data_IF_308513530526
#
_entry.id   IF_308513530526
#
_cell.length_a   1.000
_cell.length_b   1.000
_cell.length_c   1.000
_cell.angle_alpha   90.00
_cell.angle_beta   90.00
_cell.angle_gamma   90.00
#
_symmetry.space_group_name_H-M   'P 1'
#
loop_
_entity.id
_entity.type
_entity.pdbx_description
1 polymer ?
#
# COMPACT_ATOMS: atom_id res chain seq x y z
N UNK A 1 -16.87 28.05 -28.29
CA UNK A 1 -17.09 28.62 -27.26
C UNK A 1 -15.35 28.73 -26.57
N UNK A 2 -14.71 29.70 -26.84
CA UNK A 2 -13.89 29.68 -25.93
C UNK A 2 -13.66 30.43 -24.37
N UNK A 3 -13.29 29.90 -23.32
CA UNK A 3 -13.57 30.12 -22.39
C UNK A 3 -12.20 30.62 -21.91
N UNK A 4 -11.77 31.92 -21.24
CA UNK A 4 -10.48 32.80 -20.83
C UNK A 4 -10.15 31.41 -19.41
N UNK A 5 -9.47 31.37 -19.45
CA UNK A 5 -9.11 30.08 -18.15
C UNK A 5 -7.60 30.61 -18.31
N UNK A 6 -7.21 31.53 -17.21
CA UNK A 6 -5.30 32.12 -16.73
C UNK A 6 -5.00 31.28 -15.54
N UNK A 7 -6.05 30.77 -14.67
CA UNK A 7 -5.28 29.87 -13.89
C UNK A 7 -5.94 28.24 -14.32
N UNK A 8 -5.99 27.49 -14.05
CA UNK A 8 -6.23 26.37 -14.84
C UNK A 8 -7.83 25.69 -14.07
N UNK A 9 -8.57 25.49 -14.90
CA UNK A 9 -10.11 25.06 -14.42
C UNK A 9 -10.49 24.06 -12.96
N UNK A 10 -10.71 24.44 -11.80
CA UNK A 10 -11.30 23.90 -11.27
C UNK A 10 -11.87 22.53 -11.42
N UNK A 11 -11.26 21.41 -10.87
CA UNK A 11 -12.33 20.21 -11.50
C UNK A 11 -13.97 19.78 -11.21
N UNK A 12 -14.33 20.79 -10.16
CA UNK A 12 -15.54 21.19 -9.97
C UNK A 12 -16.07 21.69 -10.78
N UNK A 13 -15.50 22.37 -11.34
CA UNK A 13 -16.14 23.61 -12.34
C UNK A 13 -15.92 22.97 -13.69
N UNK A 14 -15.27 22.43 -14.24
CA UNK A 14 -15.18 21.78 -15.37
C UNK A 14 -16.51 20.53 -15.23
N UNK A 15 -16.67 19.97 -14.31
CA UNK A 15 -17.83 18.67 -14.19
C UNK A 15 -19.06 19.46 -13.97
N UNK A 16 -19.22 20.76 -13.53
CA UNK A 16 -20.38 21.66 -13.66
C UNK A 16 -20.77 22.30 -14.74
N UNK A 17 -19.79 22.61 -15.66
CA UNK A 17 -19.99 22.77 -17.24
C UNK A 17 -20.40 21.57 -17.80
N UNK A 18 -20.07 19.94 -17.81
CA UNK A 18 -20.11 19.19 -18.52
C UNK A 18 -21.32 18.33 -18.05
N UNK A 19 -21.79 19.09 -16.94
CA UNK A 19 -23.21 18.47 -16.48
C UNK A 19 -24.32 19.15 -16.84
N UNK A 20 -23.64 20.40 -17.33
CA UNK A 20 -24.72 21.62 -18.01
C UNK A 20 -24.67 21.26 -19.63
N UNK A 21 -23.76 21.35 -19.77
CA UNK A 21 -23.77 20.57 -21.28
C UNK A 21 -24.60 19.37 -21.52
N UNK A 22 -24.61 18.31 -20.68
CA UNK A 22 -25.66 17.22 -21.12
C UNK A 22 -27.12 17.44 -20.96
N UNK A 23 -27.38 18.58 -19.77
CA UNK A 23 -28.76 18.72 -19.31
C UNK A 23 -28.75 19.55 -20.68
N UNK A 24 -28.77 20.76 -21.86
CA UNK A 24 -29.16 21.33 -22.78
C UNK A 24 -28.69 20.07 -23.65
N UNK A 25 -28.07 19.34 -23.86
CA UNK A 25 -28.35 18.51 -25.37
C UNK A 25 -29.51 17.33 -24.89
N UNK A 26 -29.93 16.95 -23.53
CA UNK A 26 -31.51 16.36 -23.51
C UNK A 26 -32.44 17.24 -23.67
N UNK A 27 -32.51 18.49 -22.86
CA UNK A 27 -33.40 19.12 -23.69
C UNK A 27 -33.83 19.47 -24.97
N UNK A 28 -32.09 19.66 -25.48
CA UNK A 28 -32.93 19.96 -26.95
C UNK A 28 -33.28 18.62 -27.53
N UNK A 29 -32.35 17.06 -27.28
CA UNK A 29 -33.09 16.75 -27.47
C UNK A 29 -34.63 15.86 -27.86
N UNK A 30 -35.04 16.36 -26.31
CA UNK A 30 -36.84 15.93 -25.89
C UNK A 30 -37.32 17.14 -26.41
N UNK A 31 -36.95 18.26 -27.12
CA UNK A 31 -37.59 19.54 -27.87
C UNK A 31 -37.36 18.93 -29.23
N UNK A 32 -36.70 18.19 -29.78
CA UNK A 32 -36.39 18.01 -31.47
C UNK A 32 -37.23 16.59 -31.88
N UNK A 33 -37.98 15.58 -30.34
CA UNK A 33 -38.83 14.92 -30.24
C UNK A 33 -39.87 15.38 -30.61
N UNK A 34 -40.65 16.33 -29.10
CA UNK A 34 -41.79 16.33 -29.15
C UNK A 34 -42.28 17.33 -30.48
N UNK A 35 -41.66 17.96 -31.31
CA UNK A 35 -41.43 18.67 -32.92
C UNK A 35 -42.02 17.75 -33.93
N UNK A 36 -40.96 16.38 -33.49
CA UNK A 36 -41.29 14.98 -34.77
C UNK A 36 -40.40 15.54 -35.78
N UNK A 37 -39.42 16.01 -35.41
CA UNK A 37 -38.00 15.93 -36.22
C UNK A 37 -37.18 14.83 -35.99
N UNK A 38 -36.80 13.97 -37.60
CA UNK A 38 -35.94 12.73 -37.37
C UNK A 38 -34.88 13.19 -36.62
N UNK A 39 -34.34 12.35 -35.34
CA UNK A 39 -33.14 11.86 -34.61
C UNK A 39 -31.93 11.57 -35.72
N UNK A 40 -32.05 10.77 -36.54
CA UNK A 40 -31.43 10.11 -37.31
C UNK A 40 -30.17 11.43 -37.61
N UNK A 41 -29.11 11.16 -37.91
CA UNK A 41 -28.09 11.76 -38.45
C UNK A 41 -27.71 12.93 -37.25
N UNK A 42 -28.12 13.17 -36.10
CA UNK A 42 -28.06 14.62 -35.45
C UNK A 42 -27.30 14.65 -34.68
N UNK A 43 -26.03 15.42 -34.51
CA UNK A 43 -24.68 15.55 -33.72
C UNK A 43 -25.19 15.35 -32.38
N UNK A 44 -26.51 15.35 -32.20
CA UNK A 44 -26.94 15.58 -30.31
C UNK A 44 -26.78 14.41 -29.75
N UNK A 45 -27.28 13.60 -30.52
CA UNK A 45 -26.90 11.72 -29.31
C UNK A 45 -25.71 11.55 -30.00
N UNK A 46 -24.90 11.58 -30.57
CA UNK A 46 -23.29 11.89 -30.72
C UNK A 46 -22.59 12.79 -29.45
N UNK A 47 -22.84 13.56 -29.51
CA UNK A 47 -22.96 14.81 -28.08
C UNK A 47 -22.95 13.94 -26.71
N UNK A 48 -24.27 13.42 -26.89
CA UNK A 48 -24.42 12.65 -25.55
C UNK A 48 -23.91 11.86 -25.52
N UNK A 49 -23.60 10.80 -25.96
CA UNK A 49 -22.53 9.87 -25.72
C UNK A 49 -21.53 10.11 -25.36
N UNK A 50 -20.93 10.95 -25.88
CA UNK A 50 -19.15 11.69 -26.24
C UNK A 50 -19.26 11.75 -24.14
N UNK A 51 -20.21 13.13 -23.89
CA UNK A 51 -20.53 13.47 -22.43
C UNK A 51 -20.39 12.23 -21.46
N UNK A 52 -21.27 11.10 -21.91
CA UNK A 52 -21.49 10.33 -20.87
C UNK A 52 -20.72 9.34 -20.63
N UNK A 53 -19.01 9.46 -21.78
CA UNK A 53 -18.32 8.22 -21.68
C UNK A 53 -17.40 9.55 -20.93
N UNK A 54 -17.64 10.69 -20.55
CA UNK A 54 -16.55 11.33 -20.28
C UNK A 54 -16.87 11.60 -18.55
N UNK A 55 -18.14 11.38 -18.27
CA UNK A 55 -19.07 11.19 -17.09
C UNK A 55 -18.46 10.03 -16.47
N UNK A 56 -18.38 8.87 -17.36
CA UNK A 56 -17.72 7.40 -16.62
C UNK A 56 -16.36 7.57 -16.26
N UNK A 57 -15.34 8.41 -17.10
CA UNK A 57 -14.37 8.37 -17.06
C UNK A 57 -13.46 9.27 -15.76
N UNK A 58 -14.56 10.46 -15.61
CA UNK A 58 -14.57 11.24 -14.38
C UNK A 58 -14.44 10.54 -12.75
N UNK A 59 -15.47 9.56 -12.83
CA UNK A 59 -16.14 8.85 -11.48
C UNK A 59 -14.48 8.32 -10.59
N UNK A 60 -13.92 7.77 -11.22
CA UNK A 60 -13.15 7.58 -10.09
C UNK A 60 -12.41 8.82 -9.65
N UNK A 61 -12.13 10.06 -9.73
CA UNK A 61 -11.62 10.98 -9.20
C UNK A 61 -12.42 11.71 -8.30
N UNK A 62 -14.05 11.62 -8.84
CA UNK A 62 -15.20 12.05 -8.08
C UNK A 62 -14.84 11.10 -6.24
N UNK A 63 -14.83 10.00 -6.51
CA UNK A 63 -14.89 9.26 -5.37
C UNK A 63 -13.17 9.19 -5.01
N UNK A 64 -12.36 9.76 -5.11
CA UNK A 64 -11.28 10.39 -5.19
C UNK A 64 -11.22 11.32 -3.76
N UNK A 65 -12.24 12.52 -4.38
CA UNK A 65 -12.48 13.82 -4.07
C UNK A 65 -13.78 13.65 -3.08
N UNK A 66 -14.47 12.55 -2.88
CA UNK A 66 -15.31 12.37 -2.22
C UNK A 66 -15.56 12.79 -0.66
N UNK A 67 -14.35 12.21 -0.44
CA UNK A 67 -14.05 12.63 0.90
C UNK A 67 -13.28 13.99 1.82
N UNK A 68 -12.48 14.31 0.34
CA UNK A 68 -12.16 16.03 0.36
C UNK A 68 -13.30 16.81 0.46
N UNK A 69 -14.76 16.55 -0.41
CA UNK A 69 -15.61 17.74 -0.13
C UNK A 69 -16.44 17.40 0.76
N UNK A 70 -16.77 16.12 1.55
CA UNK A 70 -17.33 15.39 2.91
C UNK A 70 -16.74 16.01 3.92
N UNK A 71 -15.09 16.34 4.23
CA UNK A 71 -14.89 16.72 5.49
C UNK A 71 -14.97 18.27 5.02
N UNK A 72 -14.94 19.15 3.92
CA UNK A 72 -14.95 20.54 4.02
C UNK A 72 -16.63 21.06 3.94
N UNK A 73 -17.11 20.15 4.10
CA UNK A 73 -19.14 20.68 3.96
C UNK A 73 -19.04 20.10 5.78
N UNK A 74 -18.32 19.15 6.07
CA UNK A 74 -18.81 18.69 7.66
C UNK A 74 -18.01 20.10 8.41
N UNK A 75 -16.81 20.19 8.25
CA UNK A 75 -16.23 21.44 8.79
C UNK A 75 -17.27 22.94 8.73
N UNK A 76 -17.48 22.72 7.79
CA UNK A 76 -18.27 24.25 7.41
C UNK A 76 -20.23 24.38 7.67
N UNK A 77 -20.15 22.76 7.77
CA UNK A 77 -21.62 22.58 8.50
C UNK A 77 -21.31 22.58 10.33
N UNK A 78 -20.41 22.52 10.88
CA UNK A 78 -19.84 22.60 12.46
C UNK A 78 -19.72 23.82 12.30
N UNK A 79 -19.03 24.99 11.29
CA UNK A 79 -18.71 25.84 11.98
C UNK A 79 -20.14 26.50 12.22
N UNK A 80 -21.31 26.22 11.49
CA UNK A 80 -22.67 26.79 11.68
C UNK A 80 -23.37 26.00 13.19
N UNK A 81 -22.75 25.19 13.58
CA UNK A 81 -23.86 24.73 14.67
C UNK A 81 -22.81 24.76 16.15
N UNK A 82 -21.16 25.16 15.93
CA UNK A 82 -20.38 25.26 17.26
C UNK A 82 -20.94 26.26 17.43
N UNK A 83 -21.73 27.37 17.12
CA UNK A 83 -21.94 28.42 17.67
C UNK A 83 -23.39 28.14 18.67
N UNK A 84 -23.70 27.07 19.01
CA UNK A 84 -24.54 26.28 19.93
C UNK A 84 -23.79 25.25 20.50
N UNK A 85 -22.85 25.08 21.45
CA UNK A 85 -22.58 24.45 23.04
C UNK A 85 -21.21 24.68 23.31
N UNK A 86 -21.21 25.43 24.46
CA UNK A 86 -20.12 25.26 25.30
C UNK A 86 -20.49 24.29 26.64
N UNK A 87 -19.56 23.48 27.05
CA UNK A 87 -19.16 23.13 28.68
C UNK A 87 -18.42 21.89 29.15
N UNK A 88 -17.34 22.58 29.18
CA UNK A 88 -16.77 21.65 30.61
C UNK A 88 -16.31 20.33 30.34
N UNK A 89 -14.83 19.74 30.52
CA UNK A 89 -14.15 18.39 30.84
C UNK A 89 -13.37 19.06 32.27
N UNK A 90 -13.53 18.65 33.09
CA UNK A 90 -13.12 18.46 34.53
C UNK A 90 -11.56 17.64 34.56
N UNK A 91 -10.24 18.39 34.89
CA UNK A 91 -8.97 16.77 34.44
C UNK A 91 -8.83 16.51 36.17
N UNK A 92 -9.22 15.44 36.78
CA UNK A 92 -8.31 15.23 38.05
C UNK A 92 -7.69 13.81 37.62
N UNK A 93 -6.34 13.98 37.70
CA UNK A 93 -5.63 12.43 37.84
C UNK A 93 -4.76 12.58 38.50
N UNK A 94 -4.68 11.15 39.51
CA UNK A 94 -3.25 11.17 40.54
C UNK A 94 -2.33 10.78 40.41
N UNK A 95 -0.95 11.10 39.81
CA UNK A 95 0.10 9.59 39.87
C UNK A 95 1.06 10.05 40.95
N UNK A 96 0.72 8.35 41.22
CA UNK A 96 1.91 7.74 42.56
C UNK A 96 3.08 7.49 41.81
N UNK A 97 4.20 8.22 41.94
CA UNK A 97 5.34 7.32 41.59
C UNK A 97 5.66 6.45 42.81
N UNK A 98 6.41 5.61 42.33
CA UNK A 98 6.87 4.41 43.60
C UNK A 98 8.77 4.45 43.58
N UNK A 99 8.68 4.93 44.68
CA UNK A 99 10.72 5.24 45.12
C UNK A 99 11.42 4.33 44.21
N UNK A 100 12.63 4.08 43.59
CA UNK A 100 13.63 3.60 43.60
C UNK A 100 15.08 2.77 44.63
N UNK A 101 14.69 3.46 45.90
CA UNK A 101 15.78 3.23 46.66
C UNK A 101 15.59 1.31 47.29
N UNK A 102 14.75 0.61 47.06
CA UNK A 102 14.34 -0.54 47.44
C UNK A 102 14.61 -1.70 47.51
N UNK A 103 16.15 -1.82 46.70
CA UNK A 103 16.59 -2.76 45.70
C UNK A 103 18.13 -2.80 46.76
N UNK A 104 18.10 -4.21 47.39
CA UNK A 104 18.81 -4.56 48.13
C UNK A 104 19.67 -5.97 47.77
N UNK A 105 21.27 -5.79 47.42
CA UNK A 105 21.58 -7.68 46.70
C UNK A 105 21.49 -8.75 48.05
N UNK A 106 20.91 -9.77 47.09
CA UNK A 106 20.78 -10.76 47.82
C UNK A 106 21.78 -12.04 47.97
N UNK A 107 22.37 -12.61 48.97
CA UNK A 107 23.89 -13.16 49.18
C UNK A 107 23.69 -14.11 48.76
N UNK A 108 22.65 -15.27 48.21
CA UNK A 108 22.85 -16.68 48.07
C UNK A 108 22.97 -16.90 46.80
N UNK A 109 23.24 -15.99 45.52
CA UNK A 109 23.84 -16.31 44.37
C UNK A 109 25.22 -16.38 44.21
N UNK A 110 25.87 -16.18 45.07
CA UNK A 110 27.48 -16.42 45.17
C UNK A 110 27.54 -18.22 44.96
N UNK A 111 27.56 -17.97 43.66
CA UNK A 111 27.87 -19.71 43.80
C UNK A 111 29.73 -20.05 43.58
N UNK A 112 30.35 -20.61 44.26
CA UNK A 112 31.88 -21.34 44.47
C UNK A 112 32.12 -22.63 43.26
N UNK A 113 33.47 -22.17 42.42
CA UNK A 113 33.48 -22.55 41.06
C UNK A 113 34.62 -23.92 41.51
N UNK A 114 34.15 -24.75 41.93
CA UNK A 114 34.64 -25.20 42.49
C UNK A 114 34.67 -27.21 41.30
N UNK A 115 33.60 -27.53 41.16
CA UNK A 115 33.09 -29.00 40.82
C UNK A 115 32.68 -29.30 39.59
N UNK A 116 33.30 -29.01 38.22
CA UNK A 116 32.77 -29.28 37.37
C UNK A 116 33.90 -29.56 36.17
N UNK A 117 34.83 -30.67 36.16
CA UNK A 117 36.05 -30.81 35.40
C UNK A 117 36.60 -32.35 35.66
N UNK A 118 35.86 -33.18 35.44
CA UNK A 118 35.69 -35.03 35.46
C UNK A 118 35.21 -35.45 34.75
N UNK A 119 35.41 -36.06 33.45
CA UNK A 119 35.47 -37.51 32.53
C UNK A 119 35.45 -37.73 31.53
N UNK A 120 35.94 -37.83 30.52
CA UNK A 120 36.27 -39.35 29.73
C UNK A 120 37.16 -39.37 28.70
N UNK A 121 37.38 -40.87 28.67
CA UNK A 121 38.17 -41.22 27.85
C UNK A 121 38.11 -41.37 26.42
N UNK A 122 39.60 -41.52 25.87
CA UNK A 122 39.56 -41.89 24.28
C UNK A 122 39.92 -40.67 23.01
N UNK A 123 40.86 -40.54 22.40
CA UNK A 123 41.77 -39.71 21.62
C UNK A 123 41.12 -39.29 20.20
N UNK A 124 39.27 -39.31 20.34
CA UNK A 124 39.13 -38.84 18.94
C UNK A 124 38.48 -37.60 19.61
N UNK A 125 39.22 -36.53 19.18
CA UNK A 125 38.57 -34.86 19.60
C UNK A 125 36.86 -35.15 18.41
N UNK A 126 36.08 -35.08 19.41
CA UNK A 126 34.62 -34.75 18.98
C UNK A 126 34.38 -33.18 19.35
N UNK A 127 34.44 -32.12 18.17
CA UNK A 127 33.62 -30.84 18.34
C UNK A 127 32.51 -31.05 19.48
N UNK A 128 32.68 -30.38 20.60
CA UNK A 128 31.17 -30.39 21.41
C UNK A 128 29.83 -29.71 20.49
N UNK A 129 28.95 -29.92 20.40
CA UNK A 129 27.95 -29.20 19.30
C UNK A 129 27.27 -28.45 20.27
N UNK A 130 27.44 -27.10 20.12
CA UNK A 130 27.07 -25.93 21.20
C UNK A 130 25.66 -25.59 20.50
N UNK A 131 24.81 -26.24 20.78
CA UNK A 131 23.16 -26.02 20.46
C UNK A 131 23.07 -24.08 21.23
N UNK A 132 22.88 -23.22 20.09
CA UNK A 132 22.64 -22.15 20.26
C UNK A 132 21.62 -21.82 21.87
N UNK A 133 23.08 -21.50 22.82
CA UNK A 133 21.99 -21.37 24.25
C UNK A 133 21.53 -19.93 23.95
N UNK A 134 20.36 -19.25 24.29
CA UNK A 134 20.77 -17.95 24.30
C UNK A 134 20.88 -17.67 25.92
N UNK A 135 21.48 -16.87 25.72
CA UNK A 135 22.06 -16.28 27.34
C UNK A 135 20.40 -15.59 27.61
N UNK A 136 20.07 -16.39 29.20
CA UNK A 136 18.69 -15.79 29.84
C UNK A 136 19.35 -14.03 30.25
N UNK A 137 19.61 -13.22 29.41
CA UNK A 137 19.44 -12.19 29.86
C UNK A 137 18.32 -11.52 30.22
N UNK A 138 17.78 -11.57 31.48
CA UNK A 138 16.22 -11.71 31.95
C UNK A 138 15.40 -13.16 31.90
N UNK A 139 14.77 -13.62 32.38
CA UNK A 139 13.47 -14.22 31.70
C UNK A 139 12.71 -13.50 31.43
N UNK A 140 12.48 -12.51 30.52
CA UNK A 140 11.30 -12.05 30.12
C UNK A 140 10.25 -12.95 29.97
N UNK A 141 8.80 -12.14 30.81
CA UNK A 141 7.89 -13.30 31.15
C UNK A 141 7.44 -13.41 29.90
N UNK A 142 6.73 -14.42 29.19
CA UNK A 142 5.88 -14.70 28.05
C UNK A 142 5.24 -13.71 27.93
N UNK A 143 4.85 -13.23 28.55
CA UNK A 143 3.45 -11.72 28.61
C UNK A 143 4.48 -10.68 28.13
N UNK A 144 5.57 -10.30 28.62
CA UNK A 144 6.34 -9.45 28.04
C UNK A 144 7.03 -9.60 26.61
N UNK A 145 8.03 -10.86 26.85
CA UNK A 145 7.57 -10.80 25.66
C UNK A 145 6.76 -10.65 24.59
N UNK A 146 5.89 -10.94 24.49
CA UNK A 146 4.34 -10.61 23.80
C UNK A 146 4.02 -9.37 23.49
N UNK A 147 4.26 -8.12 24.60
CA UNK A 147 3.90 -6.87 24.41
C UNK A 147 5.31 -6.42 23.44
N UNK A 148 6.53 -6.95 23.99
CA UNK A 148 7.68 -6.42 23.08
C UNK A 148 7.58 -6.71 21.67
N UNK A 149 7.11 -7.73 21.00
CA UNK A 149 6.16 -8.48 19.25
C UNK A 149 5.71 -7.15 19.08
N UNK A 150 4.69 -7.51 20.46
CA UNK A 150 3.48 -6.23 19.23
C UNK A 150 3.56 -4.90 19.56
N UNK A 151 4.47 -3.85 20.31
CA UNK A 151 5.07 -3.03 19.96
C UNK A 151 5.88 -3.04 19.36
N UNK A 152 6.87 -3.77 18.79
CA UNK A 152 7.97 -4.05 17.51
C UNK A 152 6.88 -3.62 16.38
N UNK A 153 5.89 -4.62 15.98
CA UNK A 153 4.96 -4.65 14.89
C UNK A 153 4.41 -2.95 15.14
N UNK A 154 3.79 -2.18 16.46
CA UNK A 154 3.37 -1.22 15.74
C UNK A 154 4.14 -0.33 15.12
N UNK A 155 5.26 -0.21 16.32
CA UNK A 155 6.29 0.92 15.86
C UNK A 155 7.17 0.40 13.88
N UNK A 156 6.73 -0.94 13.53
CA UNK A 156 6.77 -1.17 11.92
C UNK A 156 5.78 -0.83 11.46
N UNK A 157 4.39 -0.70 11.75
CA UNK A 157 3.50 -0.25 11.39
C UNK A 157 3.41 1.14 11.25
N UNK A 158 3.60 1.45 11.93
CA UNK A 158 3.69 3.54 12.36
C UNK A 158 4.65 4.04 10.97
N UNK A 159 5.88 3.06 11.24
CA UNK A 159 6.89 3.46 10.18
C UNK A 159 6.31 3.32 8.82
N UNK A 160 5.37 2.65 8.68
CA UNK A 160 5.07 2.05 6.91
C UNK A 160 3.67 2.94 6.91
N UNK A 161 3.15 4.02 7.91
CA UNK A 161 2.10 5.01 7.18
C UNK A 161 2.96 5.68 6.45
N UNK A 162 2.16 6.07 5.47
CA UNK A 162 2.75 6.89 4.58
C UNK A 162 3.04 8.67 5.16
N UNK A 163 1.95 8.81 5.88
CA UNK A 163 2.13 9.99 6.77
C UNK A 163 3.35 10.15 8.05
N UNK A 164 3.55 9.39 8.55
CA UNK A 164 4.61 9.36 9.80
C UNK A 164 6.26 9.25 8.67
N UNK A 165 5.77 8.53 7.57
CA UNK A 165 7.86 8.96 6.49
C UNK A 165 7.63 10.07 6.08
N UNK A 166 6.58 10.56 5.64
CA UNK A 166 6.64 12.13 4.90
C UNK A 166 6.82 12.98 6.47
N UNK A 167 6.44 12.88 7.62
CA UNK A 167 6.90 13.53 8.54
C UNK A 167 8.25 13.58 9.19
N UNK A 168 8.70 12.34 9.06
CA UNK A 168 9.90 12.10 9.17
C UNK A 168 11.06 12.21 8.49
N UNK A 169 10.80 12.45 6.54
CA UNK A 169 11.47 12.79 5.70
C UNK A 169 11.88 14.43 5.92
N UNK A 170 10.51 15.16 6.73
CA UNK A 170 10.68 16.41 7.05
C UNK A 170 11.93 16.96 8.03
N UNK A 171 11.57 16.32 9.06
CA UNK A 171 12.17 16.09 10.53
C UNK A 171 14.00 16.20 10.07
N UNK A 172 14.30 14.82 9.07
CA UNK A 172 15.59 14.83 8.64
C UNK A 172 16.26 15.81 7.67
N UNK A 173 15.18 16.56 7.42
CA UNK A 173 15.56 17.24 5.98
C UNK A 173 16.95 16.69 4.97
N UNK A 174 16.55 15.36 4.54
CA UNK A 174 17.20 14.59 3.56
C UNK A 174 16.36 15.26 2.77
N UNK A 175 17.43 15.09 1.27
CA UNK A 175 16.66 15.29 -0.18
C UNK A 175 16.22 14.25 -0.65
N UNK A 176 14.86 14.56 -0.89
CA UNK A 176 14.15 13.35 -1.52
C UNK A 176 14.64 12.96 -2.57
N UNK A 177 15.07 11.57 -2.64
CA UNK A 177 15.61 10.33 -3.60
C UNK A 177 14.03 10.29 -4.93
N UNK A 178 14.39 11.23 -5.58
CA UNK A 178 13.02 11.29 -7.22
C UNK A 178 13.72 10.10 -8.07
N UNK A 179 12.96 8.70 -7.34
CA UNK A 179 13.31 7.57 -8.44
C UNK A 179 12.20 7.14 -9.73
N UNK A 180 12.42 7.73 -11.00
CA UNK A 180 12.00 7.40 -11.98
C UNK A 180 11.36 6.17 -12.17
N UNK A 181 9.92 6.46 -11.42
CA UNK A 181 9.02 5.01 -11.21
C UNK A 181 7.69 5.04 -12.25
N UNK A 182 8.30 4.58 -14.08
CA UNK A 182 6.62 4.57 -14.27
C UNK A 182 5.85 3.39 -14.13
N UNK A 183 4.62 3.60 -13.81
CA UNK A 183 3.93 2.87 -13.12
C UNK A 183 3.64 3.08 -11.70
N UNK A 184 1.71 1.92 -11.72
CA UNK A 184 1.31 2.09 -10.16
C UNK A 184 1.85 1.26 -9.20
N UNK A 185 3.11 2.17 -8.47
CA UNK A 185 3.46 1.00 -7.46
C UNK A 185 2.34 0.22 -6.45
N UNK A 186 3.03 -0.89 -6.83
CA UNK A 186 2.03 -1.71 -5.51
C UNK A 186 2.77 -1.86 -4.80
N UNK A 187 1.86 -1.88 -3.43
CA UNK A 187 2.86 -2.01 -1.88
C UNK A 187 3.55 -3.36 -1.91
N UNK A 188 3.48 -4.37 -2.83
CA UNK A 188 4.42 -5.64 -2.97
C UNK A 188 5.88 -5.85 -3.99
N UNK A 189 5.44 -4.90 -4.52
CA UNK A 189 6.72 -4.14 -5.84
C UNK A 189 7.70 -3.42 -5.25
N UNK A 190 6.86 -2.44 -4.25
CA UNK A 190 7.67 -1.41 -2.81
C UNK A 190 8.67 -2.13 -1.96
N UNK A 191 7.86 -3.18 -1.22
CA UNK A 191 8.48 -4.58 -0.55
C UNK A 191 9.58 -5.04 -1.53
N UNK A 192 9.54 -5.11 -2.57
CA UNK A 192 10.36 -6.15 -3.39
C UNK A 192 11.20 -5.77 -3.87
N UNK A 193 11.17 -4.43 -4.07
CA UNK A 193 12.55 -3.54 -4.87
C UNK A 193 12.90 -3.81 -2.95
N UNK A 194 12.58 -3.06 -2.10
CA UNK A 194 13.52 -3.08 -0.83
C UNK A 194 14.12 -4.38 -0.32
N UNK A 195 13.58 -5.42 -0.86
CA UNK A 195 14.26 -6.93 -0.19
C UNK A 195 15.23 -6.72 -1.56
N UNK A 196 15.36 -6.25 -2.89
CA UNK A 196 16.36 -6.70 -3.34
C UNK A 196 17.58 -5.95 -3.61
N UNK A 197 17.19 -4.34 -2.63
CA UNK A 197 18.37 -3.21 -2.48
C UNK A 197 18.57 -3.54 -1.49
N UNK A 198 18.25 -4.53 -0.23
CA UNK A 198 19.16 -5.27 0.99
C UNK A 198 19.95 -6.55 0.34
N UNK A 199 19.69 -7.25 -1.04
CA UNK A 199 20.09 -8.28 -1.12
C UNK A 199 21.45 -7.74 -1.77
N UNK A 200 21.36 -6.58 -2.43
CA UNK A 200 22.35 -6.27 -3.24
C UNK A 200 23.46 -5.42 -2.42
N UNK A 201 23.22 -4.95 -1.30
CA UNK A 201 24.11 -4.36 -0.46
C UNK A 201 25.00 -5.34 0.38
N UNK A 202 24.01 -6.74 1.10
CA UNK A 202 24.55 -7.64 1.36
C UNK A 202 25.74 -8.52 0.50
N UNK A 203 25.48 -8.27 -0.98
CA UNK A 203 26.38 -8.90 -2.03
C UNK A 203 27.50 -8.04 -2.12
N UNK A 204 27.38 -6.54 -2.01
CA UNK A 204 28.20 -5.15 -2.46
C UNK A 204 29.73 -5.60 -0.56
N UNK A 205 28.94 -5.97 0.30
CA UNK A 205 29.58 -6.21 1.61
C UNK A 205 30.48 -7.17 1.63
N UNK A 206 29.77 -8.29 0.94
CA UNK A 206 30.53 -9.76 1.13
C UNK A 206 31.25 -10.05 -0.28
N UNK A 207 31.13 -8.75 -1.30
CA UNK A 207 31.52 -9.27 -2.86
C UNK A 207 31.29 -9.98 -3.24
N UNK A 208 30.12 -10.97 -3.21
CA UNK A 208 29.90 -12.10 -3.90
C UNK A 208 28.38 -12.37 -4.35
N UNK A 209 27.65 -12.99 -5.44
CA UNK A 209 26.27 -13.20 -5.54
C UNK A 209 25.77 -14.44 -5.17
N UNK A 210 24.90 -14.32 -4.47
CA UNK A 210 23.86 -15.50 -4.05
C UNK A 210 23.04 -15.86 -5.20
N UNK A 211 23.05 -17.42 -5.07
CA UNK A 211 22.58 -18.30 -5.98
C UNK A 211 20.98 -17.83 -6.05
N UNK A 212 20.39 -17.85 -7.12
CA UNK A 212 19.03 -17.21 -6.87
C UNK A 212 18.02 -18.90 -7.36
N UNK A 213 16.82 -19.14 -6.66
CA UNK A 213 15.90 -20.16 -6.60
C UNK A 213 15.20 -20.11 -8.14
N UNK A 214 15.03 -21.55 -8.92
CA UNK A 214 13.79 -20.79 -9.84
C UNK A 214 12.50 -20.17 -9.23
N UNK A 215 11.86 -20.32 -7.96
CA UNK A 215 10.68 -19.60 -7.63
C UNK A 215 11.06 -18.02 -7.67
N UNK A 216 12.47 -17.76 -7.13
CA UNK A 216 12.26 -16.23 -7.08
C UNK A 216 12.47 -15.54 -8.44
N UNK A 217 13.10 -16.58 -9.32
CA UNK A 217 12.71 -16.14 -10.75
C UNK A 217 11.19 -15.72 -11.39
N UNK A 218 10.39 -16.56 -10.72
CA UNK A 218 9.00 -16.63 -11.30
C UNK A 218 8.67 -15.10 -10.99
N UNK A 219 8.70 -15.01 -9.39
CA UNK A 219 8.41 -13.84 -8.50
C UNK A 219 9.16 -12.62 -9.33
N UNK A 220 10.12 -12.60 -9.81
CA UNK A 220 10.93 -11.39 -10.42
C UNK A 220 10.18 -11.18 -11.68
N UNK A 221 9.95 -12.13 -12.24
CA UNK A 221 9.39 -11.85 -13.59
C UNK A 221 8.38 -11.61 -13.55
N UNK A 222 7.04 -11.97 -12.55
CA UNK A 222 5.48 -11.45 -12.63
C UNK A 222 5.64 -9.66 -12.08
N UNK A 223 6.74 -9.33 -10.58
CA UNK A 223 6.68 -8.14 -10.04
C UNK A 223 7.53 -7.21 -11.26
N UNK A 224 8.85 -7.86 -12.54
CA UNK A 224 8.86 -7.35 -13.87
C UNK A 224 8.02 -6.44 -14.69
N UNK A 225 7.20 -7.75 -15.24
CA UNK A 225 5.89 -7.46 -16.25
C UNK A 225 4.77 -6.82 -15.40
N UNK A 226 4.17 -6.42 -14.69
CA UNK A 226 3.48 -5.59 -13.71
C UNK A 226 3.91 -4.45 -14.22
N UNK A 227 5.13 -3.67 -14.53
CA UNK A 227 5.38 -2.34 -14.69
C UNK A 227 5.10 -2.45 -16.19
N UNK A 228 4.48 -3.04 -17.03
CA UNK A 228 4.52 -2.54 -18.80
C UNK A 228 3.09 -3.16 -18.45
N UNK A 229 1.78 -2.45 -18.38
CA UNK A 229 0.32 -2.74 -18.33
C UNK A 229 -0.42 -3.23 -19.41
N UNK A 230 0.47 -4.17 -19.99
CA UNK A 230 -0.44 -5.14 -20.88
C UNK A 230 -0.85 -6.44 -20.01
N UNK A 231 -0.05 -6.14 -19.09
CA UNK A 231 -0.18 -8.08 -18.73
C UNK A 231 -1.37 -8.61 -18.11
N UNK A 232 -2.54 -7.60 -18.32
CA UNK A 232 -3.35 -7.63 -17.74
C UNK A 232 -4.69 -7.91 -18.83
N UNK A 233 -4.14 -7.82 -19.81
CA UNK A 233 -4.53 -8.59 -21.11
C UNK A 233 -4.16 -9.76 -21.69
N UNK A 234 -3.22 -10.42 -21.58
CA UNK A 234 -2.45 -11.67 -21.64
C UNK A 234 -2.91 -12.39 -20.77
N UNK A 235 -3.15 -12.20 -19.06
CA UNK A 235 -3.44 -13.72 -18.94
C UNK A 235 -4.70 -14.34 -19.01
N UNK A 236 -5.68 -13.65 -19.52
CA UNK A 236 -6.91 -14.52 -20.15
C UNK A 236 -6.78 -15.31 -21.52
N UNK A 237 -5.84 -14.91 -22.40
CA UNK A 237 -5.67 -14.94 -23.74
C UNK A 237 -5.25 -16.31 -23.98
N UNK A 238 -4.32 -16.88 -23.10
CA UNK A 238 -4.01 -17.73 -23.61
C UNK A 238 -4.65 -19.35 -22.71
N UNK A 239 -5.40 -18.84 -21.69
CA UNK A 239 -6.10 -19.76 -21.58
C UNK A 239 -7.61 -19.93 -21.84
N UNK A 240 -8.00 -18.64 -22.74
CA UNK A 240 -9.60 -18.60 -23.26
C UNK A 240 -8.95 -19.24 -24.98
N UNK A 241 -8.17 -19.44 -25.53
CA UNK A 241 -7.73 -19.91 -26.54
C UNK A 241 -7.61 -21.32 -26.46
N UNK A 242 -7.03 -22.01 -25.33
CA UNK A 242 -6.51 -23.78 -25.02
C UNK A 242 -8.59 -24.07 -24.80
N UNK A 243 -9.40 -23.71 -24.52
CA UNK A 243 -10.68 -23.87 -24.60
C UNK A 243 -11.71 -23.42 -25.30
N UNK A 244 -10.88 -23.35 -26.72
CA UNK A 244 -11.54 -23.39 -27.86
C UNK A 244 -11.33 -24.65 -29.09
N UNK A 245 -12.77 -25.50 -29.44
CA UNK A 245 -12.52 -26.10 -30.29
C UNK A 245 -11.55 -26.14 -31.41
N UNK A 246 -10.30 -26.03 -31.60
CA UNK A 246 -9.94 -26.03 -33.10
C UNK A 246 -10.21 -27.25 -33.47
N UNK A 247 -11.53 -27.15 -34.49
CA UNK A 247 -11.89 -27.99 -35.49
C UNK A 247 -10.91 -28.45 -36.51
N UNK A 248 -10.61 -29.48 -37.02
CA UNK A 248 -10.12 -29.81 -37.98
C UNK A 248 -8.49 -29.93 -38.29
N UNK A 249 -7.52 -30.74 -37.54
CA UNK A 249 -7.18 -31.95 -38.54
C UNK A 249 -7.29 -32.60 -39.61
N UNK A 250 -7.33 -32.13 -40.67
CA UNK A 250 -7.60 -32.80 -41.98
C UNK A 250 -6.41 -33.84 -41.81
N UNK A 251 -7.50 -35.19 -41.89
CA UNK A 251 -6.95 -36.17 -41.76
C UNK A 251 -6.50 -36.85 -43.08
N UNK A 252 -5.30 -36.55 -43.73
CA UNK A 252 -5.07 -37.53 -45.08
C UNK A 252 -5.40 -38.65 -45.21
N UNK A 253 -6.54 -39.56 -45.96
CA UNK A 253 -6.44 -40.62 -46.60
C UNK A 253 -7.60 -40.87 -47.57
N UNK A 254 -6.68 -40.52 -48.70
CA UNK A 254 -7.34 -41.19 -50.09
C UNK A 254 -7.19 -42.78 -50.35
N UNK A 255 -7.46 -43.42 -50.17
CA UNK A 255 -7.34 -44.56 -51.71
C UNK A 255 -8.86 -44.56 -52.03
#
# INVERSE_FOLDING_TARGET
MQFPTADGMSYLEAKHLLLLSYCQSIVYYLLRKAKGLSIEGHPVVRSLVEIRLFLEKIRPIDKKLEYQVQKLTRAAGNVASEKTVSVDVNEKDERQEEDPLKYRPNPDMLVSKSTQAAQDSGGVYRPPRFAPTSMDEDKITKQEKQALRREKELLRQAKQSSYVKELMDDFEDRPEEVKEIIGAESRELTRYIAKREERARQEEELFTRAPVTKLDKRVEKHMRKSRNGLLGLTDGFYDEIRTLPLEGKEDDNDY
#
